data_IF_962009756087
#
_entry.id   IF_962009756087
#
_cell.length_a   1.000
_cell.length_b   1.000
_cell.length_c   1.000
_cell.angle_alpha   90.00
_cell.angle_beta   90.00
_cell.angle_gamma   90.00
#
_symmetry.space_group_name_H-M   'P 1'
#
loop_
_entity.id
_entity.type
_entity.pdbx_description
1 polymer ?
#
# COMPACT_ATOMS: atom_id res chain seq x y z
N UNK A 1 -0.65 16.19 -15.49
CA UNK A 1 -1.79 17.21 -16.19
C UNK A 1 -1.83 18.27 -14.91
N UNK A 2 -2.74 17.85 -13.94
CA UNK A 2 -3.09 19.15 -13.20
C UNK A 2 -1.56 19.89 -12.32
N UNK A 3 -1.06 19.03 -11.48
CA UNK A 3 0.27 18.96 -10.54
C UNK A 3 1.19 19.71 -11.66
N UNK A 4 1.64 18.91 -12.59
CA UNK A 4 2.93 19.61 -13.64
C UNK A 4 2.54 21.31 -14.08
N UNK A 5 0.72 21.42 -14.32
CA UNK A 5 0.48 22.69 -14.67
C UNK A 5 0.93 24.13 -13.68
N UNK A 6 0.31 23.41 -12.57
CA UNK A 6 0.88 23.63 -11.14
C UNK A 6 2.32 24.44 -11.07
N UNK A 7 3.24 23.26 -11.03
CA UNK A 7 4.29 23.48 -10.96
C UNK A 7 5.12 24.51 -11.84
N UNK A 8 4.55 24.44 -12.72
CA UNK A 8 5.34 25.49 -14.24
C UNK A 8 4.86 27.13 -13.80
N UNK A 9 3.46 27.16 -13.01
CA UNK A 9 3.56 28.75 -12.31
C UNK A 9 3.98 28.95 -10.93
N UNK A 10 4.51 27.63 -10.24
CA UNK A 10 5.10 27.98 -8.88
C UNK A 10 6.66 28.10 -9.60
N UNK A 11 7.41 27.89 -10.74
CA UNK A 11 8.41 27.61 -11.15
C UNK A 11 8.68 29.39 -11.33
N UNK A 12 7.52 29.67 -12.44
CA UNK A 12 8.07 31.08 -12.86
C UNK A 12 8.03 32.35 -11.96
N UNK A 13 7.39 31.74 -10.62
CA UNK A 13 7.37 33.05 -9.84
C UNK A 13 8.14 32.84 -8.68
N UNK A 14 8.78 31.43 -8.15
CA UNK A 14 9.45 31.13 -7.12
C UNK A 14 10.82 31.81 -7.14
N UNK A 15 11.34 32.30 -6.11
CA UNK A 15 12.65 33.36 -6.03
C UNK A 15 13.80 31.87 -6.53
N UNK A 16 15.27 32.60 -6.91
CA UNK A 16 16.20 31.43 -6.85
C UNK A 16 16.48 30.78 -5.77
N UNK A 17 16.70 29.50 -5.62
CA UNK A 17 16.85 28.41 -4.62
C UNK A 17 15.79 28.65 -3.71
N UNK A 18 14.54 28.19 -4.22
CA UNK A 18 13.54 27.90 -3.59
C UNK A 18 12.94 26.40 -3.84
N UNK A 19 13.11 26.05 -2.73
CA UNK A 19 12.70 24.09 -2.76
C UNK A 19 11.52 24.54 -3.22
N UNK A 20 11.30 23.15 -4.00
CA UNK A 20 9.69 23.38 -3.82
C UNK A 20 9.70 21.70 -4.04
N UNK A 21 8.32 21.35 -3.86
CA UNK A 21 7.80 20.15 -2.89
C UNK A 21 6.21 19.74 -3.25
N UNK A 22 6.02 18.57 -3.60
CA UNK A 22 4.66 17.71 -4.20
C UNK A 22 4.10 17.10 -3.08
N UNK A 23 2.95 16.65 -2.12
CA UNK A 23 2.20 15.84 -1.39
C UNK A 23 1.43 14.89 -2.49
N UNK A 24 2.17 14.28 -3.48
CA UNK A 24 1.48 13.16 -4.34
C UNK A 24 1.57 11.91 -3.33
N UNK A 25 0.94 10.57 -3.96
CA UNK A 25 0.66 9.65 -3.51
C UNK A 25 1.28 8.31 -4.54
N UNK A 26 1.21 8.40 -6.04
CA UNK A 26 1.46 7.67 -6.95
C UNK A 26 1.85 8.38 -8.62
N UNK A 27 1.98 9.59 -8.47
CA UNK A 27 2.49 10.54 -9.42
C UNK A 27 3.65 10.37 -9.30
N UNK A 28 4.60 10.38 -10.53
CA UNK A 28 6.21 10.04 -10.50
C UNK A 28 6.24 11.49 -10.37
N UNK A 29 7.72 11.53 -9.56
CA UNK A 29 8.05 12.97 -9.22
C UNK A 29 9.00 13.60 -10.19
N UNK A 30 9.73 12.71 -11.06
CA UNK A 30 10.28 12.89 -12.66
C UNK A 30 9.42 13.77 -13.37
N UNK A 31 8.20 13.38 -13.64
CA UNK A 31 7.37 13.72 -14.49
C UNK A 31 6.98 15.27 -13.91
N UNK A 32 6.91 15.45 -12.92
CA UNK A 32 6.90 16.71 -12.13
C UNK A 32 7.43 17.98 -12.21
N UNK A 33 9.09 17.04 -11.97
CA UNK A 33 10.28 17.88 -12.26
C UNK A 33 10.55 18.61 -13.72
N UNK A 34 10.33 17.39 -14.44
CA UNK A 34 10.61 18.13 -16.01
C UNK A 34 9.89 18.80 -16.76
N UNK A 35 9.31 19.37 -15.89
CA UNK A 35 8.23 20.43 -16.65
C UNK A 35 8.62 22.12 -15.67
N UNK A 36 9.92 21.88 -15.01
CA UNK A 36 10.36 23.00 -13.95
C UNK A 36 11.37 23.06 -15.04
N UNK A 37 12.29 24.49 -14.46
CA UNK A 37 13.79 24.81 -14.97
C UNK A 37 14.38 24.38 -13.79
N UNK A 38 14.11 23.93 -12.68
CA UNK A 38 14.93 23.32 -11.51
C UNK A 38 14.64 22.56 -11.01
N UNK A 39 14.32 21.30 -12.10
CA UNK A 39 14.64 20.24 -11.31
C UNK A 39 15.09 19.72 -10.23
N UNK A 40 16.35 19.93 -10.22
CA UNK A 40 17.17 20.21 -8.88
C UNK A 40 16.74 20.65 -7.61
N UNK A 41 15.38 21.32 -7.62
CA UNK A 41 15.33 22.17 -6.33
C UNK A 41 13.74 21.37 -5.61
N UNK A 42 13.58 20.34 -6.41
CA UNK A 42 12.29 19.45 -6.78
C UNK A 42 11.99 17.86 -5.77
N UNK A 43 11.74 18.08 -4.64
CA UNK A 43 10.99 17.21 -4.31
C UNK A 43 9.79 16.81 -3.75
N UNK A 44 9.50 14.98 -3.57
CA UNK A 44 8.34 15.03 -2.95
C UNK A 44 8.67 15.13 -1.53
N UNK A 45 6.98 15.76 -0.72
CA UNK A 45 7.41 15.48 1.14
C UNK A 45 5.68 14.75 0.80
N UNK A 46 5.98 13.31 0.80
CA UNK A 46 4.20 12.40 1.56
C UNK A 46 4.02 12.06 2.27
N UNK A 47 3.24 13.43 3.08
CA UNK A 47 2.26 13.14 4.46
C UNK A 47 1.24 11.96 3.94
N UNK A 48 1.00 11.32 5.58
CA UNK A 48 -0.11 10.60 5.56
C UNK A 48 -1.18 11.58 6.79
N UNK A 49 -2.31 11.34 5.80
CA UNK A 49 -3.82 11.51 6.13
C UNK A 49 -4.06 10.75 7.75
N UNK A 50 -4.70 11.48 8.04
CA UNK A 50 -4.84 12.77 8.33
C UNK A 50 -3.14 13.89 8.43
N UNK A 51 -2.66 14.31 7.66
CA UNK A 51 -1.23 15.13 7.92
C UNK A 51 -1.00 15.93 9.40
N UNK A 52 -1.97 16.24 10.09
CA UNK A 52 -1.57 17.19 11.21
C UNK A 52 -1.05 15.94 12.58
N UNK A 53 -1.92 15.13 12.35
CA UNK A 53 -2.01 13.82 13.54
C UNK A 53 -0.76 12.63 12.92
N UNK A 54 -0.99 12.21 11.76
CA UNK A 54 -0.06 11.49 11.56
C UNK A 54 1.61 11.42 11.52
N UNK A 55 2.68 10.79 12.29
CA UNK A 55 4.26 11.17 12.26
C UNK A 55 4.80 10.69 11.28
N UNK A 56 4.70 9.65 10.33
CA UNK A 56 5.29 9.84 9.12
C UNK A 56 5.42 10.88 8.05
N UNK A 57 6.46 10.77 7.27
CA UNK A 57 6.53 11.59 6.29
C UNK A 57 7.53 10.87 5.47
N UNK A 58 7.07 10.45 4.17
CA UNK A 58 8.16 10.21 3.00
C UNK A 58 9.03 11.10 2.55
N UNK A 59 10.09 11.41 2.27
CA UNK A 59 10.90 12.34 1.72
C UNK A 59 11.00 11.54 0.37
N UNK A 60 10.40 12.28 -0.67
CA UNK A 60 11.00 11.53 -2.06
C UNK A 60 11.89 11.84 -2.86
N UNK A 61 13.52 11.23 -3.12
CA UNK A 61 14.46 11.47 -3.96
C UNK A 61 13.64 11.71 -5.47
N UNK A 62 13.52 12.58 -6.20
CA UNK A 62 13.45 12.32 -7.63
C UNK A 62 14.98 12.24 -8.31
N UNK A 63 15.01 11.89 -9.58
CA UNK A 63 16.69 11.65 -9.89
C UNK A 63 17.46 13.00 -9.96
N UNK A 64 17.30 14.15 -10.49
CA UNK A 64 17.76 15.03 -10.11
C UNK A 64 18.09 15.91 -9.14
N UNK A 65 17.04 15.70 -8.01
CA UNK A 65 16.82 15.99 -6.88
C UNK A 65 18.11 16.43 -5.98
N UNK A 66 19.09 17.50 -5.32
CA UNK A 66 20.06 17.92 -5.08
C UNK A 66 20.12 17.47 -3.76
N UNK A 67 21.47 17.26 -3.00
CA UNK A 67 21.13 16.74 -1.81
C UNK A 67 21.03 17.53 -0.73
N UNK A 68 21.38 18.98 -0.84
CA UNK A 68 20.73 19.80 -0.31
C UNK A 68 19.42 20.38 0.17
N UNK A 69 18.99 20.04 -1.00
CA UNK A 69 16.99 20.04 -1.18
C UNK A 69 16.50 18.86 -0.32
N UNK A 70 17.25 17.81 -0.47
CA UNK A 70 16.77 16.33 0.51
C UNK A 70 17.15 16.57 1.78
N UNK A 71 18.03 17.34 2.06
CA UNK A 71 18.82 17.24 3.84
C UNK A 71 17.13 18.56 4.06
N UNK A 72 17.17 19.50 3.62
CA UNK A 72 16.17 20.32 3.95
C UNK A 72 14.59 20.06 3.85
N UNK A 73 14.44 18.97 3.36
CA UNK A 73 13.06 18.47 3.43
C UNK A 73 12.77 17.63 4.40
N UNK A 74 14.34 17.19 4.73
CA UNK A 74 14.33 15.83 6.09
C UNK A 74 14.32 16.86 6.96
N UNK A 75 14.99 18.27 7.47
CA UNK A 75 15.07 18.73 8.39
C UNK A 75 13.28 19.49 8.63
N UNK A 76 13.01 19.84 7.74
CA UNK A 76 11.90 20.17 7.26
C UNK A 76 10.53 19.48 8.47
N UNK A 77 10.35 18.25 7.86
CA UNK A 77 9.67 17.30 8.68
C UNK A 77 9.97 16.95 10.10
N UNK A 78 11.48 17.22 10.66
CA UNK A 78 11.62 17.23 12.24
C UNK A 78 11.36 18.86 12.39
N UNK A 79 11.12 19.81 12.17
CA UNK A 79 10.94 20.99 12.72
C UNK A 79 8.99 20.95 12.71
N UNK A 80 8.45 19.98 11.67
CA UNK A 80 6.90 19.88 11.98
C UNK A 80 6.67 18.59 12.83
N UNK A 81 7.25 18.03 13.58
CA UNK A 81 7.74 16.96 14.41
C UNK A 81 7.21 15.68 14.15
N UNK A 82 7.30 15.20 12.61
CA UNK A 82 7.03 14.45 11.94
C UNK A 82 8.57 13.44 11.74
N UNK A 83 8.62 12.57 11.33
CA UNK A 83 9.49 11.19 11.39
C UNK A 83 9.80 11.30 9.61
N UNK A 84 10.80 11.67 9.08
CA UNK A 84 11.02 12.32 7.68
C UNK A 84 11.96 10.04 7.75
N UNK A 85 11.63 9.81 6.42
CA UNK A 85 11.87 8.63 5.69
C UNK A 85 12.50 8.80 4.48
N UNK A 86 13.62 9.01 4.27
CA UNK A 86 14.05 9.21 2.79
C UNK A 86 13.85 8.23 2.19
N UNK A 87 12.71 8.14 0.95
CA UNK A 87 12.44 7.13 0.10
C UNK A 87 13.02 7.76 -1.80
N UNK A 88 13.40 6.88 -2.34
CA UNK A 88 13.37 6.38 -3.76
C UNK A 88 12.03 7.07 -4.65
N UNK A 89 12.12 7.46 -5.73
CA UNK A 89 10.78 7.85 -6.84
C UNK A 89 10.15 6.64 -7.13
N UNK A 90 9.31 6.28 -6.52
CA UNK A 90 8.66 4.80 -7.28
C UNK A 90 6.84 4.81 -7.56
N UNK A 91 6.45 4.08 -8.15
CA UNK A 91 4.58 4.53 -7.54
C UNK A 91 4.57 3.25 -6.24
N UNK A 92 3.87 4.13 -5.90
CA UNK A 92 3.54 4.22 -4.25
C UNK A 92 4.91 4.59 -3.28
N UNK A 93 5.93 4.41 -3.46
CA UNK A 93 6.99 4.86 -2.60
C UNK A 93 7.00 3.54 -2.12
N UNK A 94 7.42 3.46 -0.43
CA UNK A 94 7.84 2.89 0.35
C UNK A 94 6.22 2.27 0.64
N UNK A 95 5.79 2.92 1.87
CA UNK A 95 4.82 2.76 2.45
C UNK A 95 3.43 2.20 1.68
N UNK A 96 3.08 2.58 -0.14
CA UNK A 96 1.83 2.47 -0.44
C UNK A 96 1.96 1.29 -1.42
N UNK A 97 3.22 1.27 -1.67
CA UNK A 97 3.92 0.00 -2.40
C UNK A 97 3.50 -1.07 -1.78
N UNK A 98 4.04 -1.56 -0.59
CA UNK A 98 3.90 -2.77 0.46
C UNK A 98 2.41 -2.75 1.03
N UNK A 99 1.63 -1.67 1.48
CA UNK A 99 0.18 -1.51 1.30
C UNK A 99 -0.61 -2.29 0.49
N UNK A 100 -0.39 -1.60 -0.82
CA UNK A 100 -1.02 -2.49 -1.86
C UNK A 100 -0.67 -4.10 -1.90
N UNK A 101 0.84 -4.51 -1.96
CA UNK A 101 0.81 -5.77 -2.01
C UNK A 101 0.64 -6.87 -0.52
N UNK A 102 0.27 -6.20 -0.09
CA UNK A 102 -0.40 -6.79 1.57
C UNK A 102 -2.23 -7.09 1.14
N UNK A 103 -2.66 -5.51 0.56
CA UNK A 103 -3.95 -5.75 0.28
C UNK A 103 -4.58 -6.75 -0.92
N UNK A 104 -3.52 -6.30 -1.61
CA UNK A 104 -3.62 -7.82 -3.14
C UNK A 104 -3.78 -8.96 -2.45
N UNK A 105 -3.35 -9.82 -1.73
CA UNK A 105 -2.95 -10.75 -0.60
C UNK A 105 -4.20 -10.90 -0.21
N UNK A 106 -4.78 -10.12 0.34
CA UNK A 106 -5.79 -10.24 1.57
C UNK A 106 -6.89 -10.30 0.29
N UNK A 107 -7.15 -9.76 -0.80
CA UNK A 107 -8.26 -9.82 -1.99
C UNK A 107 -8.29 -11.24 -2.12
N UNK A 108 -6.82 -12.03 -2.80
CA UNK A 108 -6.97 -13.23 -3.19
C UNK A 108 -7.00 -14.21 -2.02
N UNK A 109 -7.25 -13.94 -0.86
CA UNK A 109 -7.75 -14.58 0.53
C UNK A 109 -9.04 -14.49 0.36
N UNK A 110 -9.82 -13.46 -0.74
CA UNK A 110 -11.60 -13.98 -0.56
C UNK A 110 -12.04 -15.05 -1.43
N UNK A 111 -11.61 -14.64 -2.48
CA UNK A 111 -11.63 -16.13 -3.87
C UNK A 111 -11.16 -17.18 -2.99
N UNK A 112 -9.87 -17.51 -2.49
CA UNK A 112 -9.68 -19.11 -2.31
C UNK A 112 -10.43 -19.47 -0.80
N UNK A 113 -11.31 -18.74 -0.04
CA UNK A 113 -12.06 -19.23 0.44
C UNK A 113 -12.38 -18.32 2.21
N UNK A 114 -11.39 -17.71 2.65
CA UNK A 114 -11.88 -16.58 3.40
C UNK A 114 -12.65 -15.64 3.53
N UNK A 115 -13.14 -15.26 4.40
CA UNK A 115 -14.34 -13.97 4.36
C UNK A 115 -13.71 -12.45 4.94
N UNK A 116 -14.26 -11.69 4.67
CA UNK A 116 -13.62 -10.18 5.02
C UNK A 116 -13.48 -10.24 6.16
N UNK A 117 -14.43 -10.61 7.24
CA UNK A 117 -14.26 -10.59 8.73
C UNK A 117 -13.16 -11.61 9.24
N UNK A 118 -13.06 -12.73 8.83
CA UNK A 118 -11.65 -13.67 8.99
C UNK A 118 -10.87 -13.05 9.07
N UNK A 119 -10.36 -12.45 7.74
CA UNK A 119 -9.50 -11.81 7.42
C UNK A 119 -8.89 -10.59 8.16
N UNK A 120 -9.50 -9.89 8.99
CA UNK A 120 -10.27 -8.57 9.20
C UNK A 120 -9.34 -8.88 10.69
N UNK A 121 -10.13 -10.16 11.06
CA UNK A 121 -9.69 -11.06 12.89
C UNK A 121 -8.82 -11.22 12.88
N UNK A 122 -8.21 -11.59 12.06
CA UNK A 122 -6.93 -12.54 12.04
C UNK A 122 -5.90 -11.68 12.29
N UNK A 123 -5.88 -10.33 11.11
CA UNK A 123 -4.88 -9.51 11.53
C UNK A 123 -5.03 -8.59 12.51
N UNK A 124 -6.15 -8.11 13.39
CA UNK A 124 -6.11 -7.07 14.14
C UNK A 124 -6.08 -7.87 15.29
N UNK A 125 -6.14 -9.53 15.51
CA UNK A 125 -5.79 -10.48 16.55
C UNK A 125 -4.32 -10.37 16.38
N UNK A 126 -3.48 -10.19 15.54
CA UNK A 126 -1.94 -9.60 15.46
C UNK A 126 -1.63 -8.07 16.11
N UNK A 127 -2.53 -7.34 16.10
CA UNK A 127 -2.27 -6.26 16.61
C UNK A 127 -2.46 -5.34 16.10
N UNK A 128 -2.78 -5.62 14.24
CA UNK A 128 -3.03 -4.12 13.52
C UNK A 128 -4.09 -3.34 14.26
N UNK A 129 -4.05 -1.97 13.79
CA UNK A 129 -5.36 -1.18 14.64
C UNK A 129 -6.88 -1.31 14.13
N UNK A 130 -6.73 -2.02 12.53
CA UNK A 130 -7.99 -2.11 11.51
C UNK A 130 -7.45 -3.20 10.33
N UNK A 131 -8.66 -3.78 10.11
CA UNK A 131 -8.37 -5.09 9.58
C UNK A 131 -8.39 -4.55 8.00
N UNK A 132 -7.76 -4.92 7.01
CA UNK A 132 -7.73 -4.26 5.34
C UNK A 132 -8.99 -3.65 4.65
N UNK A 133 -10.22 -4.70 4.99
CA UNK A 133 -11.49 -4.35 4.66
C UNK A 133 -12.49 -3.49 5.45
N UNK A 134 -12.32 -3.32 6.74
CA UNK A 134 -12.84 -2.37 7.28
C UNK A 134 -11.97 -0.54 6.93
N UNK A 135 -10.60 -0.97 6.57
CA UNK A 135 -10.24 0.39 6.28
C UNK A 135 -10.69 0.25 5.28
N UNK A 136 -10.81 -0.16 3.98
CA UNK A 136 -11.30 0.05 2.76
C UNK A 136 -12.60 0.50 2.78
N UNK A 137 -13.58 -0.02 3.88
CA UNK A 137 -14.91 0.50 3.47
C UNK A 137 -15.04 2.15 4.37
N UNK A 138 -14.06 2.06 5.24
CA UNK A 138 -13.49 3.77 5.93
C UNK A 138 -13.13 4.90 5.57
N UNK A 139 -12.16 4.35 3.86
CA UNK A 139 -11.78 5.00 3.12
C UNK A 139 -12.56 5.58 1.40
N UNK A 140 -13.58 4.48 1.76
CA UNK A 140 -14.12 4.29 0.46
C UNK A 140 -13.91 3.66 -0.74
N UNK A 141 -14.69 2.30 -1.50
CA UNK A 141 -14.47 1.91 -2.12
C UNK A 141 -14.28 2.46 -3.68
N UNK A 142 -14.45 3.36 -4.08
CA UNK A 142 -15.05 4.23 -5.26
C UNK A 142 -13.76 4.88 -5.23
N UNK A 143 -12.95 5.16 -4.62
CA UNK A 143 -11.38 5.33 -4.74
C UNK A 143 -10.62 4.78 -5.39
N UNK A 144 -10.56 3.22 -5.11
CA UNK A 144 -9.93 2.45 -5.63
C UNK A 144 -10.40 1.71 -6.64
N UNK A 145 -11.59 1.99 -6.56
CA UNK A 145 -12.21 1.33 -7.95
C UNK A 145 -12.42 2.49 -9.59
N UNK A 146 -11.86 3.61 -8.92
CA UNK A 146 -11.66 4.72 -10.05
C UNK A 146 -10.45 4.35 -10.29
N UNK A 147 -9.15 4.19 -9.65
CA UNK A 147 -8.26 3.83 -9.86
C UNK A 147 -8.05 2.98 -10.61
N UNK A 148 -8.74 1.66 -10.33
CA UNK A 148 -8.63 0.26 -10.88
C UNK A 148 -8.94 0.61 -12.44
N UNK A 149 -10.15 1.03 -12.45
CA UNK A 149 -11.00 1.54 -14.59
C UNK A 149 -9.89 2.46 -14.94
N UNK A 150 -9.34 3.49 -14.20
CA UNK A 150 -8.45 3.84 -14.97
C UNK A 150 -6.86 3.21 -15.65
N UNK A 151 -6.53 1.73 -14.28
CA UNK A 151 -5.31 1.26 -14.82
C UNK A 151 -6.00 -0.07 -15.85
N UNK A 152 -7.54 -0.25 -16.46
CA UNK A 152 -8.20 -1.37 -16.61
C UNK A 152 -7.47 -1.35 -18.67
N UNK A 153 -7.58 -0.55 -18.89
CA UNK A 153 -6.84 -0.47 -20.58
C UNK A 153 -5.01 -1.11 -20.76
N UNK A 154 -4.67 -0.46 -19.52
CA UNK A 154 -3.43 -0.64 -19.29
C UNK A 154 -2.62 -2.20 -18.57
N UNK A 155 -3.85 -3.12 -18.21
CA UNK A 155 -3.20 -4.32 -17.12
C UNK A 155 -3.73 -5.60 -18.26
N UNK A 156 -2.69 -6.08 -17.88
CA UNK A 156 -2.17 -7.13 -18.59
C UNK A 156 -3.48 -8.38 -17.90
N UNK A 157 -3.86 -8.66 -19.05
CA UNK A 157 -4.95 -10.00 -18.86
C UNK A 157 -4.70 -11.48 -18.55
N UNK A 158 -3.22 -11.57 -18.15
CA UNK A 158 -2.77 -12.75 -17.59
C UNK A 158 -2.69 -12.37 -16.63
N UNK A 159 -2.57 -10.97 -15.76
CA UNK A 159 -2.70 -11.02 -14.06
C UNK A 159 -3.83 -11.68 -13.27
N UNK A 160 -3.68 -11.93 -12.29
CA UNK A 160 -4.56 -12.53 -11.30
C UNK A 160 -5.49 -11.28 -11.02
N UNK A 161 -6.71 -10.88 -11.71
CA UNK A 161 -7.47 -9.99 -11.40
C UNK A 161 -8.76 -10.26 -9.71
N UNK A 162 -8.98 -9.67 -8.94
CA UNK A 162 -10.07 -10.37 -8.09
C UNK A 162 -11.26 -8.75 -8.17
N UNK A 163 -12.02 -9.39 -8.97
CA UNK A 163 -13.57 -8.53 -9.47
C UNK A 163 -14.36 -7.86 -8.03
N UNK A 164 -14.18 -8.67 -6.89
CA UNK A 164 -15.14 -8.42 -5.06
C UNK A 164 -15.40 -6.74 -5.42
N UNK A 165 -14.58 -6.24 -5.36
CA UNK A 165 -14.25 -4.41 -5.04
C UNK A 165 -15.13 -4.07 -6.23
N UNK A 166 -15.38 -4.24 -7.23
CA UNK A 166 -15.71 -3.43 -8.83
C UNK A 166 -17.23 -3.73 -8.26
N UNK A 167 -17.67 -4.92 -7.99
CA UNK A 167 -19.04 -5.51 -7.78
C UNK A 167 -19.48 -4.97 -7.12
N UNK A 168 -18.79 -4.60 -5.75
CA UNK A 168 -19.56 -4.26 -4.63
C UNK A 168 -19.83 -2.54 -5.21
N UNK A 169 -18.77 -2.05 -5.80
CA UNK A 169 -18.95 -0.39 -6.31
C UNK A 169 -19.98 -0.60 -7.47
N UNK A 170 -20.52 -1.61 -7.91
CA UNK A 170 -21.59 -1.69 -9.01
C UNK A 170 -22.69 -1.49 -8.69
N UNK A 171 -22.92 -2.15 -7.55
CA UNK A 171 -24.09 -2.13 -6.82
C UNK A 171 -23.98 -0.82 -5.54
N UNK A 172 -23.70 -0.22 -5.80
CA UNK A 172 -23.11 1.11 -4.79
C UNK A 172 -22.60 0.89 -3.56
N UNK A 173 -22.32 -0.32 -3.27
CA UNK A 173 -21.46 -0.66 -1.83
C UNK A 173 -20.17 0.35 -1.73
N UNK A 174 -20.25 1.65 -1.44
CA UNK A 174 -18.79 2.75 -1.48
C UNK A 174 -18.49 2.35 0.02
N UNK A 175 -18.63 1.86 0.96
CA UNK A 175 -18.36 1.32 1.93
C UNK A 175 -19.01 2.43 3.31
N UNK A 176 -18.42 2.76 4.61
CA UNK A 176 -19.25 3.48 5.77
C UNK A 176 -20.04 5.10 4.88
N UNK A 177 -19.51 5.59 4.04
CA UNK A 177 -20.29 6.32 3.52
C UNK A 177 -21.67 6.37 2.88
N UNK A 178 -21.93 5.27 2.41
CA UNK A 178 -23.19 4.71 1.92
C UNK A 178 -23.72 3.76 2.65
N UNK A 179 -23.28 3.73 3.85
CA UNK A 179 -23.84 2.18 4.97
C UNK A 179 -23.27 1.42 4.63
N UNK A 180 -22.89 0.51 3.72
CA UNK A 180 -22.66 -0.72 2.76
C UNK A 180 -21.47 -0.63 2.11
N UNK A 181 -20.39 -1.78 2.22
CA UNK A 181 -19.44 -2.13 1.82
C UNK A 181 -19.04 -3.58 1.32
N UNK A 182 -18.05 -3.84 2.19
CA UNK A 182 -17.53 -5.05 2.46
C UNK A 182 -18.56 -5.27 3.66
N UNK A 183 -18.61 -4.76 4.68
CA UNK A 183 -19.58 -4.86 5.92
C UNK A 183 -20.83 -3.85 5.87
N UNK A 184 -22.14 -4.08 6.00
CA UNK A 184 -23.17 -3.10 6.67
C UNK A 184 -23.19 -2.77 7.71
N UNK A 185 -23.43 -1.00 7.56
CA UNK A 185 -23.18 -0.52 8.92
C UNK A 185 -24.50 0.38 9.07
N UNK A 186 -25.44 -0.43 9.65
CA UNK A 186 -26.34 0.19 10.83
C UNK A 186 -26.16 1.40 11.65
N UNK A 187 -27.16 2.59 11.60
CA UNK A 187 -26.14 3.12 12.33
C UNK A 187 -25.06 3.97 11.96
N UNK A 188 -24.40 3.48 11.45
CA UNK A 188 -22.41 3.46 10.92
C UNK A 188 -21.97 2.94 11.66
N UNK A 189 -22.57 1.90 12.63
CA UNK A 189 -21.22 1.29 13.01
C UNK A 189 -21.50 -0.21 12.39
N UNK A 190 -20.07 -1.39 12.25
CA UNK A 190 -20.14 -2.47 11.44
C UNK A 190 -20.97 -3.29 11.70
N UNK A 191 -21.69 -4.02 11.27
CA UNK A 191 -22.00 -5.65 11.47
C UNK A 191 -20.12 -6.66 11.65
N UNK A 192 -20.09 -7.18 12.32
CA UNK A 192 -19.27 -8.23 13.06
C UNK A 192 -18.69 -9.01 11.41
N UNK A 193 -19.94 -9.71 10.81
CA UNK A 193 -20.31 -10.51 9.67
C UNK A 193 -20.86 -9.65 8.24
N UNK A 194 -19.91 -10.37 7.35
CA UNK A 194 -20.66 -9.73 6.14
C UNK A 194 -22.06 -10.55 5.51
N UNK A 195 -22.80 -9.64 5.16
CA UNK A 195 -24.39 -10.20 4.37
C UNK A 195 -24.10 -10.84 3.15
N UNK A 196 -25.60 -11.26 3.02
CA UNK A 196 -25.38 -12.78 2.22
C UNK A 196 -25.16 -11.71 0.81
N UNK A 197 -25.41 -10.56 0.55
CA UNK A 197 -24.73 -10.20 -1.18
C UNK A 197 -23.58 -10.04 -1.40
N UNK A 198 -22.65 -9.62 0.14
CA UNK A 198 -21.10 -9.83 -0.13
C UNK A 198 -20.78 -11.25 -0.31
N UNK A 199 -21.31 -12.03 0.19
CA UNK A 199 -20.96 -13.71 0.15
C UNK A 199 -21.07 -13.92 -1.02
N UNK A 200 -22.31 -13.86 -1.79
CA UNK A 200 -22.65 -13.83 -2.98
C UNK A 200 -21.99 -13.87 -4.67
N UNK A 201 -21.10 -12.50 -4.05
CA UNK A 201 -20.08 -11.81 -4.53
C UNK A 201 -19.28 -12.47 -4.72
N UNK A 202 -18.30 -12.88 -3.62
CA UNK A 202 -17.22 -13.78 -3.31
C UNK A 202 -17.16 -15.15 -3.57
N UNK A 203 -18.35 -16.31 -3.86
CA UNK A 203 -18.60 -17.26 -4.05
C UNK A 203 -18.76 -17.53 -5.72
N UNK A 204 -19.45 -15.84 -6.40
CA UNK A 204 -19.01 -15.79 -7.83
C UNK A 204 -17.86 -16.11 -8.40
N UNK A 205 -17.42 -14.87 -7.31
CA UNK A 205 -16.11 -14.68 -8.03
C UNK A 205 -14.86 -15.95 -8.01
N UNK A 206 -15.13 -16.35 -7.22
CA UNK A 206 -14.41 -17.85 -6.73
C UNK A 206 -14.88 -18.65 -7.72
N UNK A 207 -16.01 -19.04 -7.94
CA UNK A 207 -16.58 -19.79 -9.46
C UNK A 207 -15.98 -19.72 -10.58
N UNK A 208 -16.23 -18.26 -11.39
CA UNK A 208 -15.56 -18.07 -12.16
C UNK A 208 -14.42 -17.83 -12.83
N UNK A 209 -13.28 -18.40 -11.45
CA UNK A 209 -12.44 -18.56 -11.51
C UNK A 209 -12.14 -19.84 -11.41
N UNK A 210 -13.13 -20.79 -11.33
CA UNK A 210 -12.45 -22.28 -10.89
C UNK A 210 -12.07 -22.40 -9.89
N UNK A 211 -12.23 -21.99 -8.53
CA UNK A 211 -11.11 -21.93 -7.00
C UNK A 211 -12.59 -23.05 -6.25
N UNK A 212 -11.94 -24.04 -5.99
CA UNK A 212 -12.71 -24.82 -4.71
C UNK A 212 -11.82 -24.13 -3.50
N UNK A 213 -13.21 -23.49 -2.99
CA UNK A 213 -13.00 -22.79 -1.94
C UNK A 213 -12.30 -23.13 -0.83
N UNK A 214 -11.54 -23.09 0.27
CA UNK A 214 -10.84 -23.68 1.04
C UNK A 214 -10.92 -22.85 2.23
N UNK A 215 -11.28 -23.47 3.60
CA UNK A 215 -11.06 -22.29 4.87
C UNK A 215 -9.67 -22.03 5.11
N UNK A 216 -8.89 -20.93 5.42
CA UNK A 216 -7.94 -20.86 5.67
C UNK A 216 -8.04 -20.18 6.62
N UNK A 217 -6.84 -20.42 8.11
CA UNK A 217 -6.86 -21.03 9.93
C UNK A 217 -6.27 -19.08 9.48
N UNK A 218 -6.49 -18.58 10.75
CA UNK A 218 -6.01 -17.16 11.10
C UNK A 218 -4.29 -16.64 10.93
N UNK A 219 -3.57 -17.83 11.21
CA UNK A 219 -2.31 -18.07 10.71
C UNK A 219 -1.73 -18.35 9.30
N UNK A 220 -2.45 -19.16 8.51
CA UNK A 220 -2.91 -18.90 7.09
C UNK A 220 -2.61 -17.24 6.59
N UNK A 221 -3.68 -16.60 7.05
CA UNK A 221 -3.93 -15.36 6.43
C UNK A 221 -3.08 -14.61 7.15
N UNK A 222 -2.62 -14.31 8.45
CA UNK A 222 -1.56 -13.77 8.77
C UNK A 222 0.09 -13.86 8.06
N UNK A 223 0.01 -15.13 8.12
CA UNK A 223 1.40 -15.46 7.29
C UNK A 223 1.25 -14.70 5.79
N UNK A 224 0.35 -15.52 4.80
CA UNK A 224 0.19 -14.67 3.58
C UNK A 224 0.23 -13.10 3.91
N UNK A 225 -0.85 -12.70 4.57
CA UNK A 225 -0.25 -11.08 4.75
C UNK A 225 1.13 -10.03 4.60
N UNK A 226 1.70 -11.23 5.72
CA UNK A 226 2.96 -10.36 6.06
C UNK A 226 4.46 -10.98 4.86
N UNK A 227 3.99 -12.25 4.32
CA UNK A 227 5.13 -12.56 3.26
C UNK A 227 5.04 -11.74 1.90
N UNK A 228 3.31 -11.17 2.09
CA UNK A 228 3.38 -10.20 0.63
C UNK A 228 4.22 -9.34 1.22
N UNK A 229 4.22 -8.61 2.79
CA UNK A 229 5.05 -7.41 2.13
C UNK A 229 6.68 -7.30 2.83
N UNK A 230 7.15 -8.78 2.92
CA UNK A 230 8.42 -8.99 3.29
C UNK A 230 8.86 -8.73 1.44
N UNK A 231 8.09 -9.78 0.85
CA UNK A 231 8.50 -9.84 -0.83
C UNK A 231 8.38 -8.58 -1.52
N UNK A 232 7.77 -7.38 -0.98
CA UNK A 232 7.58 -6.08 -1.38
C UNK A 232 8.66 -5.47 -0.90
N UNK A 233 9.09 -5.63 0.31
CA UNK A 233 9.86 -4.66 1.07
C UNK A 233 11.58 -5.28 0.22
N UNK A 234 11.78 -6.32 0.19
CA UNK A 234 13.01 -7.06 -0.42
C UNK A 234 13.05 -6.01 -2.29
N UNK A 235 11.90 -6.25 -2.64
CA UNK A 235 11.84 -5.62 -3.62
C UNK A 235 12.18 -4.12 -3.77
N UNK A 236 11.79 -3.64 -3.25
CA UNK A 236 12.18 -2.24 -2.72
C UNK A 236 13.61 -1.93 -2.35
N UNK A 237 14.10 -2.66 -1.50
CA UNK A 237 15.57 -2.80 -1.06
C UNK A 237 16.48 -2.69 -2.27
N UNK A 238 16.20 -4.05 -3.38
CA UNK A 238 16.59 -4.10 -4.68
C UNK A 238 16.87 -3.47 -5.75
N UNK A 239 15.74 -2.41 -5.39
CA UNK A 239 15.76 -1.12 -6.58
C UNK A 239 16.28 -0.03 -5.80
N UNK A 240 16.74 0.20 -4.73
CA UNK A 240 17.15 1.39 -4.10
C UNK A 240 15.92 2.52 -3.53
N UNK A 241 14.69 1.74 -3.74
CA UNK A 241 13.71 2.63 -3.54
C UNK A 241 13.85 2.92 -1.49
N UNK A 242 14.03 1.99 -1.37
CA UNK A 242 14.20 2.19 0.59
C UNK A 242 15.74 1.75 0.73
N UNK A 243 16.55 2.82 1.44
CA UNK A 243 17.78 2.73 1.66
C UNK A 243 18.63 1.98 2.89
N UNK A 244 17.41 1.38 3.72
CA UNK A 244 17.95 0.73 4.61
C UNK A 244 16.31 -0.08 4.99
N UNK A 245 16.72 -1.38 5.40
CA UNK A 245 15.90 -2.62 5.97
C UNK A 245 14.94 -1.67 7.21
N UNK A 246 15.30 -1.53 7.61
CA UNK A 246 14.86 -0.61 8.80
C UNK A 246 13.86 0.69 8.56
N UNK A 247 14.10 1.17 7.74
CA UNK A 247 13.19 2.28 7.20
C UNK A 247 11.75 2.22 6.81
N UNK A 248 11.60 0.75 6.06
CA UNK A 248 10.81 0.27 5.75
C UNK A 248 9.68 -0.10 7.00
N UNK A 249 10.09 -0.75 8.11
CA UNK A 249 9.71 -1.00 9.38
C UNK A 249 9.23 0.43 10.07
N UNK A 250 9.88 1.77 10.19
CA UNK A 250 9.36 2.74 10.55
C UNK A 250 8.27 3.40 9.71
N UNK A 251 8.35 3.06 8.36
CA UNK A 251 7.26 3.29 7.45
C UNK A 251 5.64 2.48 8.08
N UNK A 252 5.85 1.53 7.52
CA UNK A 252 4.89 0.49 8.34
C UNK A 252 4.32 0.40 9.56
N UNK A 253 5.60 1.03 10.65
CA UNK A 253 4.84 0.99 12.21
C UNK A 253 3.82 2.58 11.93
N UNK A 254 4.59 3.34 11.46
CA UNK A 254 4.32 5.02 12.08
C UNK A 254 2.93 5.28 10.78
N UNK A 255 3.07 4.68 9.64
CA UNK A 255 2.29 4.96 8.58
C UNK A 255 0.60 4.25 8.16
N UNK A 256 1.13 2.86 8.44
CA UNK A 256 0.39 2.08 8.35
C UNK A 256 -0.48 0.66 9.38
N UNK A 257 -0.35 1.26 10.81
CA UNK A 257 -0.54 0.60 12.13
C UNK A 257 0.20 -0.83 11.81
N UNK A 258 0.96 -1.17 11.70
CA UNK A 258 1.83 -2.38 12.18
C UNK A 258 2.27 -2.38 13.39
N UNK A 259 2.07 -3.55 13.92
CA UNK A 259 1.68 -3.48 15.51
C UNK A 259 3.68 -3.25 15.98
N UNK A 260 3.43 -2.28 16.61
CA UNK A 260 4.65 -2.02 17.06
C UNK A 260 5.64 -2.89 18.04
N UNK A 261 5.11 -4.23 18.83
CA UNK A 261 5.31 -5.10 19.17
C UNK A 261 6.14 -5.95 18.94
N UNK A 262 5.69 -6.23 17.39
CA UNK A 262 5.90 -6.96 16.19
C UNK A 262 7.55 -6.38 15.41
N UNK A 263 8.08 -4.93 16.03
CA UNK A 263 8.97 -4.45 15.04
C UNK A 263 8.65 -4.00 13.79
N UNK A 264 8.21 -4.50 13.07
CA UNK A 264 8.17 -4.29 11.54
C UNK A 264 8.00 -5.30 10.23
N UNK A 265 7.54 -5.41 9.51
CA UNK A 265 7.80 -6.58 8.64
C UNK A 265 9.15 -6.86 8.41
N UNK A 266 9.81 -6.42 8.51
CA UNK A 266 11.29 -6.70 8.22
C UNK A 266 12.23 -7.34 9.62
N UNK A 267 11.49 -6.56 10.39
CA UNK A 267 12.30 -6.67 11.89
C UNK A 267 11.33 -8.65 11.98
N UNK A 268 9.83 -9.04 11.70
CA UNK A 268 9.32 -9.92 11.71
C UNK A 268 10.04 -10.84 10.81
N UNK A 269 10.66 -10.79 9.88
CA UNK A 269 10.80 -12.14 9.16
C UNK A 269 12.31 -11.99 9.44
N UNK A 270 13.21 -11.13 10.15
CA UNK A 270 14.13 -11.46 10.71
C UNK A 270 14.20 -12.46 11.88
N UNK A 271 12.73 -13.11 12.12
CA UNK A 271 12.82 -13.75 13.61
C UNK A 271 12.43 -15.69 12.93
N UNK A 272 12.08 -15.16 11.58
CA UNK A 272 12.24 -16.44 11.27
C UNK A 272 12.92 -17.26 10.50
N UNK A 273 12.76 -18.73 9.64
CA UNK A 273 13.73 -19.39 9.25
C UNK A 273 13.67 -18.79 7.75
N UNK A 274 14.77 -18.63 7.48
CA UNK A 274 15.03 -18.05 5.68
C UNK A 274 14.62 -19.07 4.77
N UNK A 275 14.44 -20.34 4.94
CA UNK A 275 13.89 -21.64 4.35
C UNK A 275 12.57 -21.39 4.27
N UNK A 276 11.84 -20.93 5.77
CA UNK A 276 10.52 -21.09 5.66
C UNK A 276 9.71 -19.92 5.00
N UNK A 277 10.47 -18.86 5.26
CA UNK A 277 10.00 -17.64 4.37
C UNK A 277 10.26 -17.99 3.07
N UNK A 278 11.46 -18.37 2.42
CA UNK A 278 11.57 -18.50 0.84
C UNK A 278 10.04 -19.52 0.43
N UNK A 279 10.08 -20.84 1.13
CA UNK A 279 8.91 -21.68 0.89
C UNK A 279 7.78 -20.60 0.75
N UNK A 280 7.54 -20.28 1.89
CA UNK A 280 6.04 -19.01 1.99
C UNK A 280 6.12 -18.51 0.28
N UNK A 281 7.12 -17.69 0.00
CA UNK A 281 7.01 -16.55 -1.08
C UNK A 281 7.13 -17.30 -2.34
N UNK A 282 7.42 -18.60 -2.16
CA UNK A 282 6.81 -19.66 -3.35
C UNK A 282 5.64 -19.96 -3.94
N UNK A 283 4.91 -20.19 -2.67
CA UNK A 283 3.90 -20.56 -2.31
C UNK A 283 3.09 -19.12 -2.71
N UNK A 284 3.54 -17.79 -2.43
CA UNK A 284 3.11 -16.57 -2.63
C UNK A 284 2.65 -16.50 -4.35
N UNK A 285 4.17 -16.93 -4.93
CA UNK A 285 4.08 -16.56 -6.54
C UNK A 285 3.65 -17.81 -7.22
N UNK A 286 2.89 -19.09 -6.78
CA UNK A 286 2.13 -20.00 -7.03
C UNK A 286 0.55 -19.83 -7.42
N UNK A 287 0.49 -19.10 -6.31
CA UNK A 287 -1.09 -18.13 -5.95
C UNK A 287 -1.26 -16.78 -6.76
N UNK A 288 -0.15 -16.06 -7.14
CA UNK A 288 -0.45 -14.75 -7.77
C UNK A 288 -0.73 -14.92 -9.60
N UNK A 289 0.81 -16.09 -9.88
CA UNK A 289 1.00 -16.44 -10.89
C UNK A 289 1.32 -15.44 -11.82
N UNK A 290 1.31 -15.16 -13.17
CA UNK A 290 1.87 -13.97 -14.28
C UNK A 290 1.86 -12.99 -13.30
N UNK A 291 3.11 -12.19 -13.61
CA UNK A 291 3.76 -11.03 -13.02
C UNK A 291 4.44 -11.00 -11.30
N UNK A 292 4.34 -12.14 -10.85
CA UNK A 292 4.65 -12.17 -9.76
C UNK A 292 6.41 -11.93 -9.83
N UNK A 293 7.13 -11.01 -8.87
CA UNK A 293 8.43 -10.62 -8.86
C UNK A 293 9.13 -11.19 -7.44
N UNK A 294 9.90 -12.20 -7.49
CA UNK A 294 10.71 -13.20 -6.19
C UNK A 294 11.52 -11.75 -6.01
N UNK A 295 11.14 -11.44 -4.52
CA UNK A 295 12.45 -10.22 -3.71
C UNK A 295 13.35 -10.98 -3.50
N UNK A 296 14.71 -10.61 -3.68
CA UNK A 296 15.83 -11.67 -2.93
C UNK A 296 16.08 -11.16 -1.42
N UNK A 297 15.45 -11.86 -0.48
CA UNK A 297 15.68 -11.97 0.86
C UNK A 297 17.10 -11.40 1.64
N UNK A 298 18.01 -11.80 0.57
CA UNK A 298 19.69 -11.24 1.31
C UNK A 298 20.01 -10.03 2.01
N UNK A 299 19.83 -8.85 1.35
CA UNK A 299 20.00 -7.41 1.96
C UNK A 299 18.86 -7.38 3.14
N UNK A 300 17.91 -8.03 3.31
CA UNK A 300 16.28 -8.03 3.93
C UNK A 300 16.78 -8.39 5.29
N UNK A 301 17.39 -9.92 5.27
CA UNK A 301 17.73 -10.62 6.66
C UNK A 301 19.49 -10.06 6.58
N UNK A 302 20.01 -10.05 5.90
CA UNK A 302 21.52 -9.60 6.54
C UNK A 302 21.63 -8.37 7.96
#
# INVERSE_FOLDING_TARGET
AVKQAVFRQIDAHARPGAVLATNTSYLDIDDIAAVTSRPQDLLGLHFFSPANVMKLLEVVRGARTAPDVLATGMELGRRLKKLPVLCGNAFGFIGNRIYNAYRKQCEFMLEDGAWPEEVDQALTGMGFAMGPFAVADLSGLDIAWRMRKAQAATRDPRERYVAILDRLCEQGRLGRKTGAGYYAYPDGKPQRATDATVRAIIEQASAERGLARQTLTPEQIRRRALLAMVNEAALLLAEGVAVRASDIDVVLVQGYGFPRWEGGPVFWARQQERAELERGIDGLAAIVGHGFVRGDLTPLLG
#
